data_IF_531118448719
#
_entry.id   IF_531118448719
#
_cell.length_a   1.000
_cell.length_b   1.000
_cell.length_c   1.000
_cell.angle_alpha   90.00
_cell.angle_beta   90.00
_cell.angle_gamma   90.00
#
_symmetry.space_group_name_H-M   'P 1'
#
loop_
_entity.id
_entity.type
_entity.pdbx_description
1 polymer ?
#
# COMPACT_ATOMS: atom_id res chain seq x y z
N UNK A 1 -18.23 -12.99 -14.21
CA UNK A 1 -17.12 -13.42 -14.58
C UNK A 1 -16.05 -13.34 -13.27
N UNK A 2 -16.53 -12.33 -11.91
CA UNK A 2 -16.06 -11.85 -11.26
C UNK A 2 -15.80 -13.28 -10.04
N UNK A 3 -16.43 -14.03 -9.95
CA UNK A 3 -16.47 -14.92 -8.81
C UNK A 3 -15.56 -15.71 -9.16
N UNK A 4 -14.67 -16.25 -10.10
CA UNK A 4 -13.84 -16.96 -10.58
C UNK A 4 -12.38 -16.52 -10.31
N UNK A 5 -12.31 -15.47 -9.98
CA UNK A 5 -10.81 -14.84 -9.55
C UNK A 5 -11.13 -14.87 -8.11
N UNK A 6 -12.08 -14.39 -7.60
CA UNK A 6 -11.92 -14.43 -5.75
C UNK A 6 -11.85 -15.94 -5.42
N UNK A 7 -12.08 -16.91 -6.32
CA UNK A 7 -12.13 -18.26 -5.61
C UNK A 7 -10.69 -18.87 -6.06
N UNK A 8 -9.82 -18.20 -6.67
CA UNK A 8 -8.19 -18.31 -7.65
C UNK A 8 -7.77 -17.93 -6.57
N UNK A 9 -7.89 -16.78 -5.75
CA UNK A 9 -6.77 -16.08 -4.73
C UNK A 9 -7.08 -16.74 -3.43
N UNK A 10 -8.32 -17.59 -2.76
CA UNK A 10 -8.82 -18.07 -2.11
C UNK A 10 -7.80 -18.98 -1.81
N UNK A 11 -7.96 -20.12 -3.13
CA UNK A 11 -7.17 -21.35 -3.30
C UNK A 11 -6.00 -21.12 -3.09
N UNK A 12 -5.38 -20.08 -3.40
CA UNK A 12 -3.58 -19.86 -3.27
C UNK A 12 -3.62 -19.64 -2.44
N UNK A 13 -4.32 -18.97 -1.44
CA UNK A 13 -3.89 -18.83 0.14
C UNK A 13 -4.01 -20.21 1.33
N UNK A 14 -4.64 -20.67 0.64
CA UNK A 14 -5.54 -22.43 1.31
C UNK A 14 -4.70 -23.15 0.56
N UNK A 15 -3.74 -23.26 -0.23
CA UNK A 15 -2.80 -24.24 -0.80
C UNK A 15 -1.64 -24.25 -0.17
N UNK A 16 -1.08 -22.64 0.30
CA UNK A 16 0.55 -22.49 0.77
C UNK A 16 -0.18 -22.75 2.37
N UNK A 17 -1.08 -22.47 2.66
CA UNK A 17 -1.69 -22.83 4.42
C UNK A 17 -1.58 -24.29 5.05
N UNK A 18 -1.76 -25.11 3.89
CA UNK A 18 -2.11 -26.33 3.80
C UNK A 18 -0.51 -27.66 3.52
N UNK A 19 -0.13 -27.22 3.20
CA UNK A 19 1.85 -27.60 2.81
C UNK A 19 2.29 -27.22 4.78
N UNK A 20 2.27 -26.61 5.23
CA UNK A 20 2.64 -26.65 6.82
C UNK A 20 2.57 -27.70 7.40
N UNK A 21 1.15 -28.80 7.46
CA UNK A 21 0.82 -29.73 8.35
C UNK A 21 1.07 -31.03 8.55
N UNK A 22 2.33 -31.32 7.35
CA UNK A 22 2.83 -32.49 7.12
C UNK A 22 3.77 -33.14 7.87
N UNK A 23 3.99 -33.85 9.34
CA UNK A 23 5.12 -33.91 10.02
C UNK A 23 4.62 -34.89 11.31
N UNK A 24 4.94 -36.36 11.25
CA UNK A 24 4.71 -37.24 12.70
C UNK A 24 5.65 -37.14 13.30
N UNK A 25 5.50 -37.16 14.52
CA UNK A 25 7.10 -37.22 15.61
C UNK A 25 7.72 -38.78 15.19
N UNK A 26 9.08 -38.96 15.19
CA UNK A 26 9.73 -40.16 15.46
C UNK A 26 10.13 -39.67 16.59
N UNK A 27 10.61 -40.28 17.80
CA UNK A 27 11.52 -39.71 18.69
C UNK A 27 12.78 -40.44 18.69
N UNK A 28 14.09 -39.57 17.94
CA UNK A 28 14.76 -40.41 18.20
C UNK A 28 16.43 -39.19 19.20
N UNK A 29 16.50 -39.52 20.20
CA UNK A 29 17.00 -39.09 21.13
C UNK A 29 18.44 -38.26 20.65
N UNK A 30 18.69 -37.18 19.82
CA UNK A 30 19.96 -36.98 19.62
C UNK A 30 20.38 -35.45 20.37
N UNK A 31 21.61 -35.09 20.40
CA UNK A 31 21.72 -33.82 21.21
C UNK A 31 21.47 -33.12 20.45
N UNK A 32 20.46 -32.14 21.01
CA UNK A 32 19.50 -30.65 20.20
C UNK A 32 20.17 -30.02 19.38
N UNK A 33 20.06 -30.29 18.38
CA UNK A 33 20.65 -29.30 17.34
C UNK A 33 20.10 -27.69 17.73
N UNK A 34 21.16 -26.74 17.86
CA UNK A 34 20.91 -25.49 18.08
C UNK A 34 19.78 -25.06 17.16
N UNK A 35 18.84 -25.14 17.66
CA UNK A 35 17.94 -24.51 15.94
C UNK A 35 17.88 -23.33 15.35
N UNK A 36 18.14 -23.74 14.41
CA UNK A 36 19.01 -22.46 13.03
C UNK A 36 18.07 -21.75 12.81
N UNK A 37 18.08 -20.47 13.40
CA UNK A 37 16.46 -19.67 13.20
C UNK A 37 16.45 -19.43 12.23
N UNK A 38 15.63 -19.39 11.03
CA UNK A 38 15.56 -19.12 9.71
C UNK A 38 16.20 -17.68 9.21
N UNK A 39 16.83 -17.70 8.23
CA UNK A 39 17.36 -16.55 8.14
C UNK A 39 15.71 -15.68 7.29
N UNK A 40 14.70 -16.14 7.07
CA UNK A 40 13.78 -15.94 6.58
C UNK A 40 12.47 -15.57 7.16
N UNK A 41 11.89 -14.53 6.72
CA UNK A 41 10.82 -13.97 8.42
C UNK A 41 10.01 -13.55 7.03
N UNK A 42 8.45 -13.14 6.97
CA UNK A 42 7.80 -13.02 6.29
C UNK A 42 6.04 -12.57 6.85
N UNK A 43 5.32 -11.89 6.12
CA UNK A 43 4.03 -12.09 6.17
C UNK A 43 3.12 -13.06 4.66
N UNK A 44 2.26 -13.18 4.76
CA UNK A 44 1.33 -12.82 3.46
C UNK A 44 0.02 -12.54 4.33
N UNK A 45 -0.95 -11.67 3.46
CA UNK A 45 -2.01 -10.82 3.97
C UNK A 45 -3.31 -11.14 2.75
N UNK A 46 -4.46 -11.06 3.07
CA UNK A 46 -5.87 -10.92 2.35
C UNK A 46 -6.42 -10.02 2.62
N UNK A 47 -7.29 -9.29 2.45
CA UNK A 47 -8.36 -8.43 3.32
C UNK A 47 -9.61 -8.23 2.34
N UNK A 48 -9.93 -6.88 2.83
CA UNK A 48 -11.10 -6.29 2.29
C UNK A 48 -11.16 -4.94 2.84
N UNK A 49 -11.31 -3.28 1.97
CA UNK A 49 -11.36 -2.61 2.39
C UNK A 49 -12.37 -1.47 1.48
N UNK A 50 -13.43 -0.65 2.54
CA UNK A 50 -14.61 0.13 1.85
C UNK A 50 -14.22 1.01 0.61
N UNK A 51 -12.91 1.18 0.20
CA UNK A 51 -12.81 1.87 -1.03
C UNK A 51 -11.23 1.82 -1.15
N UNK A 52 -10.73 2.56 -2.19
CA UNK A 52 -9.55 2.23 -3.38
C UNK A 52 -8.39 3.51 -2.30
N UNK A 53 -7.17 3.15 -1.90
CA UNK A 53 -6.46 4.48 -1.23
C UNK A 53 -5.48 3.95 -1.83
N UNK A 54 -4.72 4.90 -2.61
CA UNK A 54 -3.13 4.46 -2.66
C UNK A 54 -2.18 5.98 -2.08
N UNK A 55 -1.71 5.57 -1.38
CA UNK A 55 -0.58 6.85 -0.83
C UNK A 55 -1.42 7.76 0.17
N UNK A 56 -2.35 7.83 0.78
CA UNK A 56 -3.86 8.62 0.82
C UNK A 56 -4.66 9.18 -0.14
N UNK A 57 -4.40 9.07 -1.27
CA UNK A 57 -5.16 9.32 -1.98
C UNK A 57 -5.87 8.39 -2.86
N UNK A 58 -7.40 8.53 -2.99
CA UNK A 58 -8.24 8.03 -2.93
C UNK A 58 -9.66 7.78 -2.57
N UNK A 59 -9.86 8.11 -1.03
CA UNK A 59 -10.89 8.02 -0.57
C UNK A 59 -11.96 9.57 -0.73
N UNK A 60 -10.49 10.57 -0.68
CA UNK A 60 -10.88 11.85 -0.65
C UNK A 60 -10.37 12.55 -2.33
N UNK A 61 -10.33 11.94 -2.71
CA UNK A 61 -10.13 12.17 -4.47
C UNK A 61 -11.82 11.55 -5.45
N UNK A 62 -12.19 12.57 -5.90
CA UNK A 62 -13.16 12.54 -6.91
C UNK A 62 -12.85 11.33 -8.21
N UNK A 63 -11.83 11.51 -8.53
CA UNK A 63 -11.64 10.06 -9.49
C UNK A 63 -11.35 8.73 -9.30
N UNK A 64 -11.08 8.61 -7.65
CA UNK A 64 -10.79 6.91 -7.70
C UNK A 64 -11.91 7.09 -5.94
N UNK A 65 -12.03 7.86 -5.50
CA UNK A 65 -13.32 7.58 -4.32
C UNK A 65 -14.71 6.43 -4.75
N UNK A 66 -14.72 5.69 -3.79
CA UNK A 66 -16.17 4.99 -4.25
C UNK A 66 -15.88 3.39 -4.56
N UNK A 67 -15.04 2.70 -4.75
CA UNK A 67 -14.45 1.90 -5.12
C UNK A 67 -13.95 0.65 -3.89
N UNK A 68 -14.74 -0.47 -3.54
CA UNK A 68 -14.23 -1.22 -2.68
C UNK A 68 -12.98 -2.11 -3.34
N UNK A 69 -12.59 -2.55 -2.63
CA UNK A 69 -11.01 -3.49 -3.13
C UNK A 69 -11.11 -4.57 -2.27
N UNK A 70 -10.41 -5.48 -3.18
CA UNK A 70 -9.92 -7.11 -1.96
C UNK A 70 -7.85 -6.80 -2.45
N UNK A 71 -7.11 -6.39 -1.42
CA UNK A 71 -5.68 -6.69 -1.09
C UNK A 71 -5.40 -8.03 -1.17
N UNK A 72 -4.36 -8.27 -1.40
CA UNK A 72 -3.78 -9.19 -1.44
C UNK A 72 -2.30 -9.21 -1.18
N UNK A 73 -1.60 -9.76 -0.49
CA UNK A 73 0.03 -9.72 -1.15
C UNK A 73 1.20 -10.46 -0.18
N UNK A 74 2.20 -10.77 -0.14
CA UNK A 74 3.56 -11.22 0.52
C UNK A 74 4.10 -10.44 0.77
N UNK A 75 4.90 -10.27 1.76
CA UNK A 75 6.18 -9.64 2.41
C UNK A 75 7.43 -10.31 3.06
N UNK A 76 8.30 -10.49 2.49
CA UNK A 76 9.53 -11.23 2.79
C UNK A 76 10.75 -10.75 3.22
N UNK A 77 11.32 -11.06 4.17
CA UNK A 77 12.70 -10.48 4.97
C UNK A 77 13.76 -11.33 4.92
N UNK A 78 14.83 -11.51 4.26
CA UNK A 78 15.92 -12.10 4.36
C UNK A 78 17.49 -11.27 5.41
N UNK A 79 17.52 -12.01 6.48
CA UNK A 79 18.36 -11.91 7.32
C UNK A 79 19.41 -11.90 6.90
N UNK A 80 20.41 -10.59 6.65
CA UNK A 80 21.85 -11.00 6.51
C UNK A 80 22.64 -11.10 7.82
N UNK A 81 22.40 -9.73 8.69
CA UNK A 81 23.31 -9.47 9.94
C UNK A 81 21.63 -8.84 10.86
N UNK A 82 22.35 -8.79 12.42
CA UNK A 82 21.42 -8.35 13.34
C UNK A 82 20.80 -6.85 12.68
N UNK A 83 21.36 -6.16 12.05
CA UNK A 83 21.17 -4.59 11.82
C UNK A 83 21.08 -4.69 10.46
N UNK A 84 21.14 -5.52 9.18
CA UNK A 84 20.76 -5.65 8.21
C UNK A 84 19.80 -6.92 7.31
N UNK A 85 18.94 -6.68 6.39
CA UNK A 85 18.36 -7.88 5.59
C UNK A 85 17.82 -7.19 4.39
N UNK A 86 17.51 -7.88 3.51
CA UNK A 86 17.06 -8.07 2.36
C UNK A 86 15.60 -7.65 2.43
N UNK A 87 14.94 -6.67 1.76
CA UNK A 87 13.54 -7.03 2.05
C UNK A 87 12.65 -7.34 0.68
N UNK A 88 11.47 -7.72 0.45
CA UNK A 88 11.06 -7.76 -0.56
C UNK A 88 9.18 -7.76 -0.46
N UNK A 89 8.67 -7.25 -1.40
CA UNK A 89 7.30 -7.44 -1.21
C UNK A 89 6.33 -7.51 -2.65
N UNK A 90 5.35 -8.21 -2.81
CA UNK A 90 4.57 -8.61 -4.03
C UNK A 90 3.36 -8.58 -3.73
N UNK A 91 2.19 -7.75 -4.18
CA UNK A 91 0.77 -7.27 -3.39
C UNK A 91 0.25 -6.77 -4.76
N UNK A 92 -1.43 -7.61 -5.09
CA UNK A 92 -2.08 -7.36 -5.89
C UNK A 92 -3.44 -6.95 -5.24
N UNK A 93 -4.11 -5.82 -5.97
CA UNK A 93 -5.60 -5.14 -4.89
C UNK A 93 -6.43 -5.26 -6.29
N UNK A 94 -7.48 -6.10 -6.30
CA UNK A 94 -8.68 -6.17 -7.10
C UNK A 94 -9.30 -5.13 -6.34
N UNK A 95 -10.21 -4.12 -7.91
CA UNK A 95 -10.82 -3.04 -7.43
C UNK A 95 -12.26 -4.27 -8.10
N UNK A 96 -13.63 -3.85 -6.94
CA UNK A 96 -14.37 -4.69 -7.30
C UNK A 96 -15.73 -4.24 -8.45
N UNK A 97 -15.02 -2.92 -8.56
CA UNK A 97 -16.27 -2.19 -9.64
C UNK A 97 -15.06 -1.52 -10.68
N UNK A 98 -14.82 -1.88 -11.60
CA UNK A 98 -13.68 -0.89 -12.50
C UNK A 98 -14.67 0.60 -12.52
N UNK A 99 -13.09 1.90 -11.90
CA UNK A 99 -13.95 2.93 -11.88
C UNK A 99 -14.27 3.62 -13.63
N UNK A 100 -15.21 3.99 -13.84
CA UNK A 100 -15.25 3.96 -15.75
C UNK A 100 -14.96 5.94 -15.24
N UNK A 101 -13.95 6.06 -15.64
CA UNK A 101 -13.33 7.86 -16.31
C UNK A 101 -14.62 8.39 -17.17
N UNK A 102 -15.22 9.11 -16.64
CA UNK A 102 -16.54 10.25 -17.95
C UNK A 102 -16.84 9.00 -18.74
N UNK A 103 -17.55 7.78 -17.85
CA UNK A 103 -18.42 7.17 -18.73
C UNK A 103 -17.62 6.20 -19.67
N UNK A 104 -15.98 6.34 -19.98
CA UNK A 104 -15.45 5.65 -21.02
C UNK A 104 -15.03 4.46 -20.10
N UNK A 105 -15.46 3.22 -20.71
CA UNK A 105 -14.53 1.87 -19.81
C UNK A 105 -13.43 1.55 -20.21
N UNK A 106 -13.07 2.33 -21.29
CA UNK A 106 -11.12 2.20 -21.76
C UNK A 106 -10.63 3.07 -20.78
N UNK A 107 -10.84 3.86 -20.09
CA UNK A 107 -9.96 4.48 -19.02
C UNK A 107 -10.17 4.21 -17.52
N UNK A 108 -10.60 2.99 -17.59
CA UNK A 108 -11.17 2.22 -16.00
C UNK A 108 -9.86 1.93 -15.42
N UNK A 109 -9.93 2.91 -13.63
CA UNK A 109 -8.71 2.01 -13.14
C UNK A 109 -9.05 0.69 -12.97
N UNK A 110 -8.08 -0.04 -13.20
CA UNK A 110 -8.12 -1.62 -13.18
C UNK A 110 -7.25 -1.99 -11.80
N UNK A 111 -7.44 -3.20 -11.60
CA UNK A 111 -6.51 -3.67 -10.69
C UNK A 111 -5.23 -3.18 -10.36
N UNK A 112 -4.10 -3.23 -9.82
CA UNK A 112 -3.34 -2.83 -9.09
C UNK A 112 -2.21 -3.82 -8.95
N UNK A 113 -1.18 -3.91 -9.57
CA UNK A 113 0.11 -4.72 -8.86
C UNK A 113 1.35 -4.11 -8.85
N UNK A 114 1.84 -4.22 -7.22
CA UNK A 114 2.94 -4.03 -6.50
C UNK A 114 3.90 -4.84 -6.31
N UNK A 115 5.76 -4.51 -7.17
CA UNK A 115 6.36 -5.29 -6.75
C UNK A 115 7.63 -4.19 -6.14
N UNK A 116 7.91 -4.10 -4.71
CA UNK A 116 9.13 -3.91 -4.23
C UNK A 116 10.27 -4.71 -3.93
N UNK A 117 11.52 -3.96 -3.77
CA UNK A 117 12.56 -4.76 -3.56
C UNK A 117 13.52 -3.63 -2.82
N UNK A 118 14.18 -4.41 -1.39
CA UNK A 118 15.21 -3.49 -0.98
C UNK A 118 16.07 -3.78 0.02
N UNK A 119 17.07 -2.87 0.86
CA UNK A 119 17.74 -3.49 1.61
C UNK A 119 17.21 -2.48 3.19
N UNK A 120 17.22 -3.17 4.00
CA UNK A 120 16.55 -2.45 5.44
C UNK A 120 17.88 -2.20 6.16
N UNK A 121 18.15 -1.48 6.98
CA UNK A 121 18.88 -1.20 7.89
C UNK A 121 18.53 -0.96 9.21
N UNK A 122 18.32 -1.51 10.50
CA UNK A 122 17.30 -1.25 11.74
C UNK A 122 18.56 -0.98 12.70
N UNK A 123 19.33 -0.05 13.70
CA UNK A 123 19.50 0.65 14.90
C UNK A 123 21.07 0.23 14.11
N UNK A 124 21.68 -0.12 13.00
CA UNK A 124 23.30 -0.12 12.55
C UNK A 124 23.62 1.42 11.64
N UNK A 125 22.54 2.47 11.47
CA UNK A 125 23.17 3.74 11.35
C UNK A 125 22.70 4.57 12.73
N UNK A 126 22.19 4.71 13.07
CA UNK A 126 21.74 4.92 14.19
C UNK A 126 20.53 4.49 15.22
N UNK A 127 20.83 4.07 16.44
CA UNK A 127 20.07 3.53 17.16
C UNK A 127 18.61 4.13 17.39
N UNK A 128 17.56 2.98 17.08
CA UNK A 128 16.16 3.11 17.19
C UNK A 128 15.75 3.75 15.53
N UNK A 129 16.62 3.67 15.10
CA UNK A 129 16.32 4.15 13.11
C UNK A 129 16.31 3.15 12.25
N UNK A 130 15.39 2.75 11.75
CA UNK A 130 15.02 1.91 11.11
C UNK A 130 15.17 2.89 9.24
N UNK A 131 16.05 2.16 8.83
CA UNK A 131 16.27 2.69 7.00
C UNK A 131 15.79 1.59 6.06
N UNK A 132 15.27 2.20 5.48
CA UNK A 132 15.02 0.78 4.28
C UNK A 132 15.02 1.71 2.78
N UNK A 133 15.94 0.99 2.00
CA UNK A 133 16.36 1.59 0.55
C UNK A 133 16.33 0.62 -0.54
N UNK A 134 15.21 1.15 -1.75
CA UNK A 134 14.54 0.09 -2.57
C UNK A 134 14.11 1.24 -4.15
N UNK A 135 13.89 -0.30 -4.73
CA UNK A 135 12.88 0.05 -6.03
C UNK A 135 11.54 -0.50 -5.92
N UNK A 136 10.55 0.09 -6.85
CA UNK A 136 9.51 0.06 -6.76
C UNK A 136 8.82 -0.29 -8.00
N UNK A 137 8.04 -1.04 -8.61
CA UNK A 137 7.70 -1.35 -10.04
C UNK A 137 5.69 -1.34 -9.59
N UNK A 138 5.33 -0.70 -10.05
CA UNK A 138 3.74 -0.65 -9.94
C UNK A 138 3.09 -0.61 -11.75
N UNK A 139 2.22 -1.63 -11.43
CA UNK A 139 1.40 -1.99 -12.21
C UNK A 139 0.08 -1.88 -12.08
N UNK A 140 -0.43 -1.00 -13.48
CA UNK A 140 -2.15 -1.16 -13.33
C UNK A 140 -2.34 0.14 -11.89
N UNK A 141 -4.00 -0.01 -11.49
CA UNK A 141 -3.95 1.33 -10.47
C UNK A 141 -3.75 2.33 -10.65
N UNK A 142 -3.73 3.50 -9.97
CA UNK A 142 -4.25 4.77 -10.27
C UNK A 142 -2.71 5.11 -10.56
N UNK A 143 -1.50 4.73 -10.12
CA UNK A 143 -0.03 5.21 -10.46
C UNK A 143 0.09 4.81 -11.95
N UNK A 144 0.20 3.35 -12.04
CA UNK A 144 0.21 2.59 -13.22
C UNK A 144 -0.51 3.26 -14.62
N UNK A 145 -1.49 3.72 -14.48
CA UNK A 145 -2.24 4.76 -15.53
C UNK A 145 -2.17 5.93 -15.48
N UNK A 146 -1.65 6.52 -14.84
CA UNK A 146 -1.19 7.60 -15.20
C UNK A 146 -0.06 7.79 -15.70
N UNK A 147 0.83 6.82 -15.69
CA UNK A 147 1.81 6.29 -16.27
C UNK A 147 1.57 5.86 -17.51
N UNK A 148 0.23 5.74 -18.22
CA UNK A 148 -0.01 4.63 -19.54
C UNK A 148 -0.59 6.39 -20.24
N UNK A 149 -1.64 7.16 -19.45
CA UNK A 149 -2.67 7.80 -20.50
C UNK A 149 -1.94 9.20 -19.99
N UNK A 150 -2.36 10.01 -21.26
CA UNK A 150 -2.23 11.80 -20.97
C UNK A 150 -3.49 12.14 -21.43
N UNK A 151 -3.93 12.78 -19.90
CA UNK A 151 -4.83 12.97 -19.17
C UNK A 151 -4.91 14.74 -19.57
N UNK A 152 -4.11 15.23 -20.39
CA UNK A 152 -4.29 16.39 -20.35
C UNK A 152 -5.18 17.58 -21.16
N UNK A 153 -6.11 16.65 -21.91
CA UNK A 153 -7.09 17.33 -22.75
C UNK A 153 -8.40 16.53 -22.62
N UNK A 154 -8.32 15.45 -21.69
CA UNK A 154 -9.82 14.65 -21.62
C UNK A 154 -10.90 15.72 -21.23
N UNK A 155 -10.52 17.16 -20.83
CA UNK A 155 -11.45 18.14 -19.98
C UNK A 155 -11.94 18.69 -21.52
N UNK A 156 -10.97 18.83 -22.00
CA UNK A 156 -11.27 20.02 -23.03
C UNK A 156 -12.28 19.17 -24.73
N UNK A 157 -11.66 17.71 -24.75
CA UNK A 157 -12.31 17.45 -25.86
C UNK A 157 -13.21 15.64 -26.14
N UNK A 158 -13.10 15.00 -24.50
CA UNK A 158 -13.12 14.04 -23.99
C UNK A 158 -12.25 12.54 -24.75
N UNK A 159 -11.08 12.89 -25.41
CA UNK A 159 -10.17 12.31 -25.74
C UNK A 159 -8.59 12.31 -25.13
N UNK A 160 -8.28 10.94 -24.49
CA UNK A 160 -7.61 10.28 -23.93
C UNK A 160 -6.49 9.91 -24.60
N UNK A 161 -4.96 10.89 -24.89
CA UNK A 161 -4.23 10.07 -25.75
C UNK A 161 -3.47 9.03 -24.95
N UNK A 162 -2.91 8.15 -25.43
CA UNK A 162 -1.90 7.13 -24.68
C UNK A 162 -0.41 7.96 -25.05
N UNK A 163 0.54 7.52 -23.42
CA UNK A 163 1.35 8.31 -23.42
C UNK A 163 2.54 7.47 -23.80
N UNK A 164 2.30 6.23 -22.81
CA UNK A 164 3.41 5.22 -22.78
C UNK A 164 2.75 4.16 -23.13
N UNK A 165 3.45 2.80 -23.64
CA UNK A 165 3.46 1.44 -24.49
C UNK A 165 2.41 0.79 -23.07
N UNK A 166 3.01 1.42 -22.22
CA UNK A 166 2.97 0.25 -20.91
C UNK A 166 2.72 1.05 -19.57
N UNK A 167 1.65 0.15 -18.70
CA UNK A 167 0.91 0.71 -17.73
C UNK A 167 1.94 0.85 -16.44
N UNK A 168 2.95 1.32 -16.19
CA UNK A 168 3.54 0.87 -15.61
C UNK A 168 4.78 1.87 -14.95
N UNK A 169 4.50 2.38 -13.72
CA UNK A 169 5.52 3.41 -12.92
C UNK A 169 6.59 2.51 -12.07
N UNK A 170 7.72 3.13 -12.16
CA UNK A 170 9.16 2.58 -11.10
C UNK A 170 9.63 3.81 -10.73
N UNK A 171 9.76 3.46 -9.29
CA UNK A 171 10.79 4.71 -8.00
C UNK A 171 11.30 4.05 -7.49
N UNK A 172 12.65 4.80 -7.05
CA UNK A 172 13.20 4.86 -5.95
C UNK A 172 12.56 4.75 -5.13
N UNK A 173 12.84 4.17 -3.53
CA UNK A 173 12.15 4.86 -2.18
C UNK A 173 13.35 4.70 -1.03
N UNK A 174 13.17 5.58 -0.28
CA UNK A 174 13.85 5.19 0.82
C UNK A 174 12.25 5.92 2.41
N UNK A 175 12.56 4.80 2.80
CA UNK A 175 11.80 4.89 4.20
C UNK A 175 12.19 4.90 5.23
N UNK A 176 12.35 6.16 6.25
CA UNK A 176 12.91 6.22 7.77
C UNK A 176 11.63 6.07 8.31
N UNK A 177 11.99 5.58 9.64
CA UNK A 177 11.42 4.94 10.18
C UNK A 177 12.04 5.54 12.30
N UNK A 178 11.77 6.56 12.74
CA UNK A 178 12.74 6.33 13.98
C UNK A 178 11.53 5.96 15.57
N UNK A 179 12.16 5.18 16.46
CA UNK A 179 11.03 4.96 17.71
C UNK A 179 11.73 5.94 18.55
N UNK A 180 10.75 6.85 18.34
CA UNK A 180 11.23 8.23 19.49
C UNK A 180 10.99 7.52 21.08
N UNK A 181 10.22 6.98 21.53
CA UNK A 181 10.06 6.68 22.95
C UNK A 181 9.26 5.55 22.77
N UNK A 182 8.85 4.75 24.26
CA UNK A 182 7.85 3.41 24.27
C UNK A 182 6.71 3.43 23.44
N UNK A 183 6.65 4.27 23.14
CA UNK A 183 5.30 4.10 21.91
C UNK A 183 4.82 4.82 21.14
N UNK A 184 5.48 5.80 21.25
CA UNK A 184 5.70 7.06 19.79
C UNK A 184 6.66 6.69 18.56
N UNK A 185 6.62 6.47 17.50
CA UNK A 185 7.42 6.59 16.46
C UNK A 185 7.25 7.56 15.33
N UNK A 186 7.98 8.50 14.37
CA UNK A 186 7.48 9.35 13.56
C UNK A 186 8.96 8.82 12.23
N UNK A 187 8.27 8.98 11.07
CA UNK A 187 9.49 8.82 9.88
C UNK A 187 8.79 9.55 8.89
N UNK A 188 9.46 8.95 7.27
CA UNK A 188 9.43 9.84 6.33
C UNK A 188 9.22 8.46 5.44
N UNK A 189 8.52 8.53 4.39
CA UNK A 189 8.77 7.21 3.15
C UNK A 189 8.63 8.78 1.71
N UNK A 190 9.48 8.61 1.30
CA UNK A 190 9.78 9.12 -0.14
C UNK A 190 10.10 8.59 -1.30
N UNK A 191 9.90 8.68 -1.91
CA UNK A 191 10.07 8.01 -3.64
C UNK A 191 10.43 8.94 -4.39
N UNK A 192 10.98 8.80 -5.87
CA UNK A 192 11.71 9.24 -6.84
C UNK A 192 11.06 8.58 -7.76
N UNK A 193 10.00 8.63 -8.88
CA UNK A 193 9.85 8.04 -10.01
C UNK A 193 10.54 8.54 -11.11
N UNK A 194 10.79 7.65 -11.83
CA UNK A 194 11.83 7.53 -13.14
C UNK A 194 11.16 7.16 -13.90
N UNK A 195 10.57 6.18 -14.20
CA UNK A 195 9.06 6.06 -15.17
C UNK A 195 8.05 5.82 -15.01
N UNK A 196 7.56 6.56 -16.30
CA UNK A 196 5.61 6.57 -15.72
C UNK A 196 5.65 8.01 -15.51
N UNK A 197 5.85 7.90 -13.84
CA UNK A 197 6.17 9.29 -13.12
C UNK A 197 7.11 9.41 -13.02
N UNK A 198 7.77 11.22 -13.08
CA UNK A 198 8.83 11.69 -12.61
C UNK A 198 9.01 12.85 -12.04
N UNK A 199 9.77 12.85 -11.09
CA UNK A 199 9.38 13.42 -9.54
C UNK A 199 9.31 12.61 -8.46
N UNK A 200 9.14 14.10 -7.16
CA UNK A 200 9.44 13.48 -5.85
C UNK A 200 7.58 13.11 -5.34
N UNK A 201 7.90 12.17 -4.64
CA UNK A 201 6.54 11.79 -3.67
C UNK A 201 7.14 11.98 -2.10
N UNK A 202 6.58 12.59 -1.36
CA UNK A 202 6.69 13.08 0.09
C UNK A 202 5.72 12.61 1.26
N UNK A 203 5.80 11.70 2.34
CA UNK A 203 4.66 11.03 2.97
C UNK A 203 5.57 10.67 4.66
N UNK A 204 5.45 12.01 5.18
CA UNK A 204 6.02 11.81 6.60
C UNK A 204 4.90 11.59 7.49
N UNK A 205 5.24 10.93 8.94
CA UNK A 205 4.06 10.65 9.01
C UNK A 205 4.83 10.65 10.76
N UNK A 206 3.46 10.60 12.20
CA UNK A 206 3.47 10.22 12.68
C UNK A 206 2.87 9.18 13.88
N UNK A 207 2.98 8.25 14.93
CA UNK A 207 2.43 7.03 15.10
C UNK A 207 2.11 6.96 16.86
N UNK A 208 1.12 6.09 17.30
CA UNK A 208 1.66 5.92 18.40
C UNK A 208 0.69 4.01 18.30
N UNK A 209 1.54 3.39 19.54
CA UNK A 209 0.85 2.02 19.49
C UNK A 209 0.79 1.59 20.99
N UNK A 210 -0.01 0.77 20.93
CA UNK A 210 -0.16 0.42 22.57
C UNK A 210 -0.38 -1.36 22.31
N UNK A 211 -0.23 -1.94 23.65
CA UNK A 211 -0.98 -3.00 23.77
C UNK A 211 -1.93 -3.03 24.72
N UNK A 212 -3.38 -3.23 24.54
CA UNK A 212 -4.47 -3.20 24.91
C UNK A 212 -4.63 -4.83 25.86
N UNK A 213 -4.16 -5.83 25.34
CA UNK A 213 -4.56 -7.14 26.04
C UNK A 213 -3.33 -7.82 25.10
N UNK A 214 -3.11 -9.13 25.31
CA UNK A 214 -2.09 -9.67 25.52
C UNK A 214 -2.57 -10.16 23.93
N UNK A 215 -3.50 -10.51 23.77
CA UNK A 215 -4.18 -10.63 22.11
C UNK A 215 -4.28 -9.33 21.12
N UNK A 216 -4.94 -8.63 21.67
CA UNK A 216 -5.17 -7.51 20.63
C UNK A 216 -3.76 -6.16 21.04
N UNK A 217 -3.51 -5.46 19.83
CA UNK A 217 -2.80 -3.84 19.64
C UNK A 217 -4.04 -3.16 19.51
N UNK A 218 -3.17 -1.81 19.50
CA UNK A 218 -3.65 -0.72 18.68
C UNK A 218 -2.87 0.12 18.31
N UNK A 219 -2.97 0.55 16.69
CA UNK A 219 -1.83 1.62 16.16
C UNK A 219 -2.67 2.92 15.74
N UNK A 220 -2.19 3.89 15.92
CA UNK A 220 -2.94 5.52 15.95
C UNK A 220 -1.87 5.84 14.85
N UNK A 221 -1.63 6.10 13.90
CA UNK A 221 -0.97 6.61 12.68
C UNK A 221 -1.27 7.67 12.06
N UNK A 222 -0.92 9.03 12.17
CA UNK A 222 -1.51 10.63 11.11
C UNK A 222 -0.17 10.88 10.09
N UNK A 223 -0.78 11.52 8.97
CA UNK A 223 0.42 11.55 8.10
C UNK A 223 0.23 12.50 6.73
N UNK A 224 0.68 12.85 6.44
CA UNK A 224 0.80 13.75 4.84
C UNK A 224 1.01 13.00 3.89
N UNK A 225 0.39 13.10 2.70
CA UNK A 225 1.46 12.80 1.50
C UNK A 225 1.14 14.26 0.44
N UNK A 226 2.78 14.63 0.14
CA UNK A 226 2.75 15.52 -1.07
C UNK A 226 4.06 15.15 -2.16
N UNK A 227 3.52 16.09 -2.88
CA UNK A 227 4.38 15.83 -4.13
C UNK A 227 4.95 16.90 -5.33
N UNK A 228 6.23 16.60 -5.51
CA UNK A 228 7.03 17.90 -6.07
C UNK A 228 7.42 16.99 -7.67
N UNK A 229 6.95 17.84 -8.62
CA UNK A 229 7.30 17.46 -10.23
C UNK A 229 6.71 16.17 -10.23
N UNK A 230 6.18 15.08 -9.51
CA UNK A 230 5.62 14.19 -9.63
C UNK A 230 4.43 13.79 -10.61
N UNK A 231 3.81 14.64 -10.61
CA UNK A 231 2.64 14.80 -11.42
C UNK A 231 2.81 15.95 -12.38
N UNK A 232 2.56 15.80 -13.78
CA UNK A 232 3.41 16.73 -14.82
C UNK A 232 1.89 17.77 -14.55
N UNK A 233 2.40 18.93 -14.54
CA UNK A 233 1.61 20.42 -14.52
C UNK A 233 0.74 20.08 -15.77
N UNK A 234 0.71 19.26 -16.77
CA UNK A 234 -0.57 18.76 -17.64
C UNK A 234 -1.29 17.88 -17.35
N UNK A 235 -1.04 17.35 -16.62
CA UNK A 235 -2.10 16.53 -15.73
C UNK A 235 -3.68 17.88 -15.31
N UNK A 236 -4.92 16.92 -15.93
CA UNK A 236 -5.88 18.55 -15.20
C UNK A 236 -6.49 17.67 -14.37
N UNK A 237 -5.75 16.27 -13.91
CA UNK A 237 -6.42 15.47 -12.66
C UNK A 237 -5.62 15.63 -11.62
N UNK A 238 -4.40 15.72 -11.34
CA UNK A 238 -3.70 15.57 -10.85
C UNK A 238 -2.51 16.94 -10.39
N UNK A 239 -2.71 17.58 -9.48
CA UNK A 239 -1.93 18.82 -8.93
C UNK A 239 -0.42 18.31 -8.08
N UNK A 240 0.97 18.84 -8.21
CA UNK A 240 1.63 18.90 -7.34
C UNK A 240 1.14 19.92 -5.88
N UNK A 241 1.52 19.72 -4.90
CA UNK A 241 1.56 20.36 -3.84
C UNK A 241 1.61 18.78 -2.36
N UNK A 242 0.56 19.65 -1.47
CA UNK A 242 -0.16 18.50 -0.60
C UNK A 242 -1.35 17.35 -1.46
N UNK A 243 -1.05 16.15 -1.08
CA UNK A 243 -2.62 15.12 -1.97
C UNK A 243 -3.10 14.75 -0.33
N UNK A 244 -2.86 14.45 0.27
CA UNK A 244 -3.63 13.73 1.61
C UNK A 244 -3.39 14.33 2.56
N UNK A 245 -4.48 14.61 3.69
CA UNK A 245 -3.92 14.41 4.89
C UNK A 245 -4.76 12.93 5.78
N UNK A 246 -4.27 12.13 6.56
CA UNK A 246 -4.62 10.95 7.12
C UNK A 246 -4.37 10.59 8.39
N UNK A 247 -5.44 10.12 8.96
CA UNK A 247 -5.42 9.54 10.09
C UNK A 247 -5.88 7.49 9.95
N UNK A 248 -5.03 6.95 10.18
CA UNK A 248 -5.38 5.38 10.33
C UNK A 248 -5.38 5.05 12.24
N UNK A 249 -6.45 4.00 12.20
CA UNK A 249 -5.97 3.52 13.19
C UNK A 249 -6.47 1.92 12.70
N UNK A 250 -5.59 0.93 13.45
CA UNK A 250 -5.56 -0.03 13.33
C UNK A 250 -5.53 -1.00 14.40
N UNK A 251 -6.12 -1.88 14.37
CA UNK A 251 -6.30 -3.15 15.78
C UNK A 251 -6.28 -4.56 15.53
N UNK A 252 -4.87 -4.46 15.40
CA UNK A 252 -4.42 -6.17 15.14
C UNK A 252 -4.65 -6.78 16.06
N UNK A 253 -5.37 -8.32 15.81
CA UNK A 253 -6.01 -9.03 17.12
C UNK A 253 -5.47 -10.36 17.01
N UNK A 254 -4.82 -10.81 17.58
CA UNK A 254 -4.37 -12.28 17.27
C UNK A 254 -5.15 -13.71 17.80
N UNK A 255 -5.53 -14.58 16.67
CA UNK A 255 -6.61 -15.34 16.59
C UNK A 255 -5.79 -16.39 17.69
N UNK A 256 -6.75 -17.57 17.91
CA UNK A 256 -5.79 -18.52 18.97
C UNK A 256 -5.61 -19.48 18.20
N UNK A 257 -4.66 -18.90 16.80
CA UNK A 257 -4.29 -19.48 15.86
C UNK A 257 -3.08 -19.32 15.84
N UNK A 258 -1.54 -19.80 16.11
CA UNK A 258 -0.17 -19.36 15.98
C UNK A 258 0.07 -18.94 14.76
N UNK A 259 0.40 -17.13 15.03
CA UNK A 259 0.57 -16.11 14.08
C UNK A 259 -0.54 -15.99 13.01
N UNK A 260 -1.70 -16.30 13.16
CA UNK A 260 -2.29 -15.64 12.41
C UNK A 260 -3.06 -14.11 13.36
N UNK A 261 -3.45 -13.20 12.67
CA UNK A 261 -3.89 -12.26 13.18
C UNK A 261 -4.83 -11.57 12.08
N UNK A 262 -6.10 -10.88 12.37
CA UNK A 262 -7.14 -10.26 11.70
C UNK A 262 -6.70 -8.76 12.65
N UNK A 263 -6.47 -7.96 11.39
CA UNK A 263 -5.97 -6.62 11.47
C UNK A 263 -7.35 -5.72 10.95
N UNK A 264 -8.72 -4.77 11.49
CA UNK A 264 -9.41 -4.13 11.35
C UNK A 264 -8.71 -2.85 11.32
N UNK A 265 -9.39 -1.85 10.88
CA UNK A 265 -8.58 -0.98 10.33
C UNK A 265 -9.98 0.25 10.07
N UNK A 266 -9.33 1.68 10.63
CA UNK A 266 -10.40 2.78 9.76
C UNK A 266 -9.62 3.90 9.32
N UNK A 267 -9.06 4.08 8.53
CA UNK A 267 -8.79 5.18 8.21
C UNK A 267 -9.61 6.95 7.36
N UNK A 268 -9.42 8.02 8.05
CA UNK A 268 -9.93 9.06 7.77
C UNK A 268 -9.22 10.03 7.03
N UNK A 269 -9.63 10.36 5.10
CA UNK A 269 -8.75 10.98 4.82
C UNK A 269 -9.17 12.60 3.69
N UNK A 270 -8.02 13.56 4.34
CA UNK A 270 -8.61 14.89 3.67
C UNK A 270 -7.86 14.99 2.79
N UNK A 271 -8.36 16.06 1.85
CA UNK A 271 -7.60 16.06 0.58
C UNK A 271 -6.72 17.88 0.81
N UNK A 272 -5.67 17.21 0.59
CA UNK A 272 -4.31 18.44 0.46
C UNK A 272 -4.67 19.96 -0.83
N UNK A 273 -4.06 20.40 -0.92
CA UNK A 273 -4.18 21.62 -1.63
C UNK A 273 -3.80 21.19 -3.28
N UNK A 274 -3.11 20.05 -3.91
CA UNK A 274 -2.70 19.66 -5.01
C UNK A 274 -3.95 18.53 -5.42
N UNK A 275 -4.90 17.78 -4.52
CA UNK A 275 -6.33 17.09 -4.47
C UNK A 275 -7.09 17.77 -4.85
N UNK A 276 -7.38 18.92 -3.99
CA UNK A 276 -8.75 19.72 -3.90
C UNK A 276 -8.34 20.71 -5.57
N UNK A 277 -7.64 20.54 -6.15
CA UNK A 277 -7.17 21.41 -7.43
C UNK A 277 -7.19 20.68 -8.51
N UNK A 278 -6.84 19.68 -8.53
CA UNK A 278 -7.54 18.39 -9.13
C UNK A 278 -8.73 18.34 -8.75
N UNK A 279 -9.70 18.01 -8.18
CA UNK A 279 -10.52 17.73 -7.85
C UNK A 279 -12.08 18.59 -8.58
N UNK A 280 -11.61 20.08 -7.66
CA UNK A 280 -12.32 21.15 -8.95
C UNK A 280 -12.23 21.17 -10.70
N UNK A 281 -10.83 20.94 -11.11
CA UNK A 281 -10.60 20.58 -12.47
C UNK A 281 -12.07 19.85 -12.68
N UNK A 282 -11.41 18.22 -12.26
CA UNK A 282 -12.63 17.06 -13.03
C UNK A 282 -14.08 17.24 -12.74
N UNK A 283 -14.79 18.21 -11.73
CA UNK A 283 -15.68 18.48 -11.42
C UNK A 283 -16.62 19.58 -11.69
N UNK A 284 -15.77 20.70 -12.44
CA UNK A 284 -16.60 21.86 -12.98
C UNK A 284 -17.91 20.92 -13.84
N UNK A 285 -19.37 21.51 -12.95
CA UNK A 285 -20.12 21.03 -13.78
C UNK A 285 -20.86 20.05 -13.63
N UNK A 286 -20.48 19.33 -12.93
CA UNK A 286 -21.76 17.64 -12.65
C UNK A 286 -21.60 17.43 -11.15
N UNK A 287 -21.00 17.67 -10.12
CA UNK A 287 -21.06 16.81 -9.13
C UNK A 287 -20.11 17.79 -7.73
N UNK A 288 -20.18 17.92 -6.22
CA UNK A 288 -19.71 18.53 -5.67
C UNK A 288 -17.99 17.03 -5.55
N UNK A 289 -17.21 18.03 -5.71
CA UNK A 289 -16.22 16.76 -5.65
C UNK A 289 -15.46 16.67 -3.53
N UNK A 290 -15.03 15.34 -3.14
CA UNK A 290 -15.09 14.83 -2.24
C UNK A 290 -13.71 15.63 -1.44
N UNK A 291 -13.63 16.43 -0.73
CA UNK A 291 -12.61 16.78 0.18
C UNK A 291 -12.52 15.76 1.51
N UNK A 292 -12.90 14.84 1.89
CA UNK A 292 -13.21 14.32 2.96
C UNK A 292 -13.88 12.72 2.59
N UNK A 293 -12.94 11.56 2.89
CA UNK A 293 -13.43 10.11 3.06
C UNK A 293 -12.89 9.25 4.18
N UNK A 294 -13.88 8.44 3.94
CA UNK A 294 -13.38 7.46 5.65
C UNK A 294 -13.33 5.95 4.75
N UNK A 295 -12.00 5.11 4.90
CA UNK A 295 -12.13 3.95 4.61
C UNK A 295 -12.06 3.12 5.81
N UNK A 296 -12.70 1.99 5.41
CA UNK A 296 -12.89 0.99 6.67
C UNK A 296 -12.47 -0.62 5.91
N UNK A 297 -11.94 -1.36 6.90
CA UNK A 297 -11.80 -2.69 6.29
C UNK A 297 -10.96 -3.53 7.77
N UNK A 298 -10.57 -4.73 7.10
CA UNK A 298 -9.58 -5.79 7.82
C UNK A 298 -8.77 -6.59 6.68
N UNK A 299 -7.83 -6.88 7.25
CA UNK A 299 -7.04 -7.89 6.55
C UNK A 299 -6.48 -9.03 7.63
N UNK A 300 -6.79 -10.02 6.98
CA UNK A 300 -6.18 -11.64 7.14
C UNK A 300 -4.80 -11.70 7.27
N UNK A 301 -3.90 -11.69 8.33
CA UNK A 301 -2.40 -11.62 8.11
C UNK A 301 -1.78 -12.89 8.82
N UNK A 302 -0.84 -13.44 8.04
CA UNK A 302 -0.20 -14.88 8.78
C UNK A 302 0.95 -14.84 8.57
N UNK A 303 1.93 -14.80 9.99
CA UNK A 303 3.37 -14.17 9.76
C UNK A 303 4.07 -15.66 9.93
N UNK A 304 5.45 -15.59 9.29
CA UNK A 304 6.23 -16.61 8.89
C UNK A 304 7.34 -16.63 9.86
#
# INVERSE_FOLDING_TARGET
>A
MQTKNIITVAAAVASFAGAAFAGTPVTVVTPTPVATVSPWSGDIYAGYASNYTSRGIGASHALVGGDSVIPAGVNLNYKLSDANSIVGAASYTSLTSGHELLGNKDIAFHNETNFNLGWKNQDGLLKNLSTTLGWNLIHGGLLGNFAKYDYSNVLANGTVGQRHAHSVAQEFYLNLNYDLCNSWFAGVTTSYGFQGMTGWWFQPYVGWKASICPATDIMITGGMSATAGYFDSKSAFMANGSQAWWVKVEMPVKLGVQNLAVVPFVSFNWAGNGALKANKQFVEGSKPYKNFGVVAGANLVYSF
#
